data_IF_821881564786
#
_entry.id   IF_821881564786
#
_cell.length_a   1.000
_cell.length_b   1.000
_cell.length_c   1.000
_cell.angle_alpha   90.00
_cell.angle_beta   90.00
_cell.angle_gamma   90.00
#
_symmetry.space_group_name_H-M   'P 1'
#
loop_
_entity.id
_entity.type
_entity.pdbx_description
1 polymer ?
#
# COMPACT_ATOMS: atom_id res chain seq x y z
N UNK A 1 -11.38 7.09 12.15
CA UNK A 1 -10.64 8.64 12.23
C UNK A 1 -10.93 9.20 10.43
N UNK A 2 -11.88 10.22 10.41
CA UNK A 2 -11.93 10.54 8.98
C UNK A 2 -10.67 11.29 8.75
N UNK A 3 -10.24 10.97 7.68
CA UNK A 3 -9.46 11.16 6.71
C UNK A 3 -9.64 11.84 5.37
N UNK A 4 -9.57 13.12 5.95
CA UNK A 4 -10.30 14.30 4.22
C UNK A 4 -8.80 14.70 3.58
N UNK A 5 -7.93 13.25 2.69
CA UNK A 5 -7.09 13.65 1.43
C UNK A 5 -7.56 15.03 1.11
N UNK A 6 -6.62 16.10 0.69
CA UNK A 6 -5.96 17.03 -0.23
C UNK A 6 -6.44 16.35 -1.31
N UNK A 7 -7.13 16.89 -3.25
CA UNK A 7 -6.32 16.54 -3.82
C UNK A 7 -5.09 17.38 -4.28
N UNK A 8 -4.51 18.33 -3.78
CA UNK A 8 -3.22 18.48 -3.81
C UNK A 8 -2.43 17.47 -3.43
N UNK A 9 -2.57 16.95 -2.14
CA UNK A 9 -1.68 15.82 -1.59
C UNK A 9 -2.15 14.43 -2.65
N UNK A 10 -3.01 14.24 -3.12
CA UNK A 10 -3.23 12.61 -3.87
C UNK A 10 -2.23 12.81 -5.13
N UNK A 11 -2.65 14.37 -6.06
CA UNK A 11 -1.21 14.79 -6.54
C UNK A 11 -0.14 14.36 -6.52
N UNK A 12 0.71 15.45 -5.47
CA UNK A 12 1.34 14.81 -5.14
C UNK A 12 2.27 13.66 -5.06
N UNK A 13 1.46 12.73 -4.06
CA UNK A 13 1.63 11.13 -3.63
C UNK A 13 1.46 10.71 -5.37
N UNK A 14 0.78 11.42 -6.43
CA UNK A 14 0.68 10.37 -7.61
C UNK A 14 2.02 11.01 -8.43
N UNK A 15 2.52 12.03 -8.02
CA UNK A 15 3.59 12.13 -8.96
C UNK A 15 4.78 11.55 -7.91
N UNK A 16 5.01 11.63 -6.93
CA UNK A 16 6.25 10.59 -6.64
C UNK A 16 6.25 8.88 -7.06
N UNK A 17 4.64 8.41 -6.98
CA UNK A 17 4.57 7.23 -7.48
C UNK A 17 4.85 7.03 -8.68
N UNK A 18 4.73 8.07 -9.86
CA UNK A 18 5.14 7.65 -11.25
C UNK A 18 6.75 8.03 -11.13
N UNK A 19 7.31 8.78 -10.41
CA UNK A 19 8.83 8.92 -10.74
C UNK A 19 9.43 7.53 -9.62
N UNK A 20 9.02 7.11 -8.72
CA UNK A 20 9.14 6.01 -7.85
C UNK A 20 9.38 4.63 -8.82
N UNK A 21 8.10 4.91 -9.85
CA UNK A 21 7.76 3.56 -11.12
C UNK A 21 9.18 3.89 -12.06
N UNK A 22 9.23 4.78 -12.45
CA UNK A 22 10.73 5.13 -13.56
C UNK A 22 11.74 5.03 -12.74
N UNK A 23 12.26 5.29 -11.62
CA UNK A 23 13.39 4.96 -11.06
C UNK A 23 13.31 3.69 -10.69
N UNK A 24 12.75 2.63 -10.11
CA UNK A 24 12.43 1.38 -9.72
C UNK A 24 11.47 0.63 -10.51
N UNK A 25 11.18 0.43 -11.18
CA UNK A 25 10.44 -0.68 -12.03
C UNK A 25 10.01 -1.74 -11.50
N UNK A 26 11.11 -2.10 -11.13
CA UNK A 26 10.92 -4.00 -10.51
C UNK A 26 10.08 -3.97 -9.41
N UNK A 27 10.75 -3.08 -8.51
CA UNK A 27 10.39 -3.08 -6.65
C UNK A 27 8.68 -2.35 -7.06
N UNK A 28 8.43 -1.54 -8.12
CA UNK A 28 7.22 -1.26 -8.64
C UNK A 28 6.00 -2.33 -8.84
N UNK A 29 7.09 -3.17 -9.74
CA UNK A 29 5.91 -4.06 -10.04
C UNK A 29 5.54 -5.27 -8.76
N UNK A 30 5.99 -5.60 -8.40
CA UNK A 30 6.17 -6.26 -7.03
C UNK A 30 5.31 -5.55 -6.32
N UNK A 31 5.31 -4.61 -6.15
CA UNK A 31 4.64 -3.86 -4.68
C UNK A 31 3.14 -3.75 -5.27
N UNK A 32 2.85 -3.43 -6.46
CA UNK A 32 1.70 -3.57 -7.65
C UNK A 32 1.21 -5.27 -7.27
N UNK A 33 1.82 -6.38 -7.27
CA UNK A 33 1.37 -7.27 -7.43
C UNK A 33 1.34 -7.74 -6.06
N UNK A 34 1.57 -7.37 -4.47
CA UNK A 34 0.97 -7.78 -3.94
C UNK A 34 0.10 -6.73 -3.05
N UNK A 35 -0.27 -5.36 -4.21
CA UNK A 35 -1.80 -4.41 -3.78
C UNK A 35 -2.61 -5.83 -4.18
N UNK A 36 -2.22 -5.66 -5.66
CA UNK A 36 -3.16 -6.82 -6.26
C UNK A 36 -3.95 -7.95 -5.52
N UNK A 37 -3.20 -9.06 -4.83
CA UNK A 37 -2.93 -9.83 -4.00
C UNK A 37 -3.85 -9.52 -3.04
N UNK A 38 -3.88 -8.72 -2.00
CA UNK A 38 -4.47 -7.86 -1.51
C UNK A 38 -5.58 -7.57 -1.38
N UNK A 39 -5.78 -6.94 -2.19
CA UNK A 39 -7.47 -6.75 -3.26
C UNK A 39 -8.01 -8.20 -3.71
N UNK A 40 -7.25 -9.19 -3.79
CA UNK A 40 -7.90 -10.34 -4.56
C UNK A 40 -8.40 -11.30 -3.02
N UNK A 41 -7.44 -11.20 -2.49
CA UNK A 41 -7.94 -11.72 -0.94
C UNK A 41 -8.61 -11.25 0.16
N UNK A 42 -9.16 -9.67 -0.60
CA UNK A 42 -9.89 -8.89 0.44
C UNK A 42 -9.50 -8.40 1.65
N UNK A 43 -8.34 -8.09 1.72
CA UNK A 43 -7.73 -7.84 3.00
C UNK A 43 -7.54 -6.44 2.84
N UNK A 44 -7.51 -5.83 4.30
CA UNK A 44 -7.33 -4.63 4.54
C UNK A 44 -5.69 -3.71 4.07
N UNK A 45 -5.71 -2.39 3.32
CA UNK A 45 -4.63 -1.95 2.58
C UNK A 45 -3.97 -1.75 3.91
N UNK A 46 -4.78 -0.99 5.24
CA UNK A 46 -3.96 -1.04 6.14
C UNK A 46 -3.24 -1.97 7.04
N UNK A 47 -3.70 -3.20 6.52
CA UNK A 47 -2.38 -4.52 6.97
C UNK A 47 -1.22 -4.82 6.77
N UNK A 48 -1.65 -4.78 4.91
CA UNK A 48 -0.41 -4.62 3.95
C UNK A 48 0.68 -3.19 4.30
N UNK A 49 -0.18 -2.20 4.10
CA UNK A 49 0.93 -1.22 4.70
C UNK A 49 2.24 -1.30 5.81
N UNK A 50 1.11 -2.07 7.28
CA UNK A 50 1.91 -2.22 8.18
C UNK A 50 2.68 -3.39 8.23
N UNK A 51 2.51 -4.50 7.43
CA UNK A 51 3.88 -5.33 7.35
C UNK A 51 4.53 -5.29 6.96
N UNK A 52 4.41 -3.55 5.65
CA UNK A 52 5.93 -3.60 4.53
C UNK A 52 6.23 -2.60 5.42
N UNK A 53 5.54 -1.90 6.11
CA UNK A 53 6.51 -1.03 7.32
C UNK A 53 6.89 -1.74 8.56
N UNK A 54 7.15 -2.88 9.27
CA UNK A 54 7.57 -3.37 10.09
C UNK A 54 6.43 -2.82 11.62
N UNK A 55 5.08 -2.30 11.16
CA UNK A 55 4.27 -2.15 11.73
C UNK A 55 3.51 -2.37 12.94
N UNK A 56 3.00 -2.55 13.87
CA UNK A 56 1.95 -3.27 13.88
C UNK A 56 0.39 -3.51 13.75
N UNK A 57 0.75 -4.84 13.07
CA UNK A 57 -0.71 -4.97 11.88
C UNK A 57 -1.54 -5.82 12.84
N UNK A 58 -1.46 -6.17 14.01
CA UNK A 58 -2.94 -6.92 15.30
C UNK A 58 -4.28 -5.99 14.92
N UNK A 59 -4.15 -4.83 14.90
CA UNK A 59 -5.89 -4.18 14.47
C UNK A 59 -6.41 -4.05 13.16
N UNK A 60 -5.48 -4.34 12.52
CA UNK A 60 -6.15 -4.53 10.79
C UNK A 60 -6.26 -5.88 10.40
N UNK A 61 -5.59 -6.89 11.58
CA UNK A 61 -4.78 -7.95 10.71
C UNK A 61 -7.03 -8.56 10.33
N UNK A 62 -6.72 -9.36 9.45
CA UNK A 62 -7.63 -9.73 8.28
C UNK A 62 -8.50 -11.40 9.23
N UNK A 63 -9.67 -11.46 9.38
CA UNK A 63 -10.35 -12.39 10.26
C UNK A 63 -10.43 -13.72 8.82
N UNK A 64 -9.19 -14.30 8.85
CA UNK A 64 -9.10 -15.23 7.89
C UNK A 64 -9.19 -16.61 8.43
N UNK A 65 -10.38 -17.67 8.36
CA UNK A 65 -10.58 -18.26 8.89
C UNK A 65 -9.39 -19.52 8.60
N UNK A 66 -8.50 -19.34 7.51
CA UNK A 66 -7.49 -20.56 6.78
C UNK A 66 -6.33 -19.75 6.91
N UNK A 67 -5.67 -20.21 7.78
CA UNK A 67 -3.89 -19.82 8.73
C UNK A 67 -3.12 -19.88 7.38
N UNK A 68 -3.26 -20.83 6.44
CA UNK A 68 -2.46 -21.34 5.41
C UNK A 68 -2.58 -20.13 4.55
N UNK A 69 -3.54 -19.39 4.11
CA UNK A 69 -4.00 -18.19 3.17
C UNK A 69 -3.57 -17.56 3.63
N UNK A 70 -3.19 -16.87 4.96
CA UNK A 70 -2.79 -15.80 5.41
C UNK A 70 -1.03 -16.05 5.44
N UNK A 71 -0.25 -17.04 6.08
CA UNK A 71 0.87 -17.75 5.90
C UNK A 71 1.53 -17.21 4.58
N UNK A 72 0.57 -18.01 3.80
CA UNK A 72 1.42 -17.59 2.06
C UNK A 72 1.62 -15.43 1.67
N UNK A 73 0.24 -15.18 1.97
CA UNK A 73 0.21 -13.41 1.99
C UNK A 73 1.32 -13.04 2.82
N UNK A 74 1.58 -13.62 4.29
CA UNK A 74 2.61 -12.32 4.73
C UNK A 74 4.52 -13.24 4.06
N UNK A 75 4.65 -14.61 3.16
CA UNK A 75 5.45 -14.47 2.54
C UNK A 75 5.73 -13.71 1.31
N UNK A 76 4.70 -13.65 1.25
CA UNK A 76 5.05 -12.31 -0.17
C UNK A 76 5.35 -11.27 -0.06
N UNK A 77 4.69 -10.95 0.98
CA UNK A 77 5.09 -9.48 1.34
C UNK A 77 6.78 -9.53 2.11
N UNK A 78 6.95 -10.39 3.06
CA UNK A 78 8.29 -10.69 3.20
C UNK A 78 9.60 -10.88 2.08
N UNK A 79 8.85 -11.72 0.94
CA UNK A 79 9.65 -11.66 -0.43
C UNK A 79 10.01 -10.18 -1.04
N UNK A 80 8.57 -9.37 -0.74
CA UNK A 80 9.17 -8.35 -1.06
C UNK A 80 10.11 -7.19 -0.11
N UNK A 81 10.11 -7.64 0.97
CA UNK A 81 11.26 -6.81 1.93
C UNK A 81 12.36 -6.92 1.88
N UNK A 82 12.68 -8.50 1.23
CA UNK A 82 14.26 -8.91 1.25
C UNK A 82 14.45 -8.21 0.23
N UNK A 83 13.85 -7.19 -0.76
CA UNK A 83 14.28 -6.74 -2.14
C UNK A 83 15.48 -5.58 -1.43
N UNK A 84 16.87 -5.21 -1.77
CA UNK A 84 17.67 -4.28 -1.53
C UNK A 84 17.39 -2.57 -1.37
N UNK A 85 15.98 -2.51 -2.17
CA UNK A 85 16.04 -1.06 -2.44
C UNK A 85 14.70 -1.32 -1.42
N UNK A 86 14.19 -2.10 -0.66
CA UNK A 86 12.89 -1.67 -0.18
C UNK A 86 12.40 -0.44 0.62
N UNK A 87 13.35 0.21 0.98
CA UNK A 87 13.61 1.57 2.18
C UNK A 87 13.28 2.71 1.26
N UNK A 88 13.39 2.62 0.15
CA UNK A 88 13.01 3.36 -0.96
C UNK A 88 10.87 3.29 -0.84
N UNK A 89 10.66 2.21 -1.19
CA UNK A 89 9.40 1.84 -0.85
C UNK A 89 9.06 2.34 0.26
N UNK A 90 9.53 2.01 1.57
CA UNK A 90 9.12 2.53 2.79
C UNK A 90 8.86 3.87 2.73
N UNK A 91 9.79 4.52 2.12
CA UNK A 91 10.04 5.93 2.58
C UNK A 91 8.47 6.80 1.68
N UNK A 92 8.60 6.17 0.14
CA UNK A 92 7.44 7.05 -0.51
C UNK A 92 5.95 6.32 0.82
N UNK A 93 5.63 4.86 1.17
CA UNK A 93 4.62 4.93 1.84
C UNK A 93 4.82 5.56 2.70
N UNK A 94 6.01 5.74 3.53
CA UNK A 94 5.95 6.81 5.19
C UNK A 94 5.74 8.03 4.78
N UNK A 95 5.86 8.89 3.47
CA UNK A 95 6.01 10.12 3.56
C UNK A 95 3.91 10.34 3.00
N UNK A 96 3.91 9.39 2.32
CA UNK A 96 2.08 9.41 2.49
C UNK A 96 1.26 8.70 3.06
N UNK A 97 1.68 8.31 4.40
CA UNK A 97 0.70 7.72 5.13
C UNK A 97 -0.02 8.38 5.89
N UNK A 98 -0.03 9.86 5.94
CA UNK A 98 -1.58 10.31 6.07
C UNK A 98 -2.64 10.05 5.47
N UNK A 99 -2.38 10.02 4.47
CA UNK A 99 -3.29 10.13 3.16
C UNK A 99 -4.32 8.52 3.21
N UNK A 100 -2.99 6.96 3.91
CA UNK A 100 -3.74 6.06 4.38
C UNK A 100 -3.06 5.16 2.81
N UNK A 101 -2.46 3.94 3.40
CA UNK A 101 -2.33 2.68 2.75
C UNK A 101 -3.30 2.81 0.94
N UNK A 102 -4.58 2.84 1.61
CA UNK A 102 -5.77 2.08 0.71
C UNK A 102 -5.77 3.21 -0.42
N UNK A 103 -5.30 4.80 -0.36
CA UNK A 103 -5.60 5.62 -1.15
C UNK A 103 -4.26 5.57 -2.45
N UNK A 104 -3.10 5.25 -1.35
CA UNK A 104 -1.63 5.38 -2.38
C UNK A 104 -1.69 4.10 -2.69
N UNK A 105 -2.24 2.58 -2.34
CA UNK A 105 -2.33 1.24 -3.10
C UNK A 105 -4.03 1.66 -4.50
N UNK A 106 -4.55 2.52 -4.44
CA UNK A 106 -5.56 3.24 -5.85
C UNK A 106 -4.58 3.76 -6.73
N UNK A 107 -4.29 4.60 -5.46
CA UNK A 107 -3.26 5.22 -7.31
C UNK A 107 -2.31 4.33 -7.96
N UNK A 108 -1.23 3.88 -7.06
CA UNK A 108 -0.57 2.79 -7.71
C UNK A 108 -1.55 2.13 -8.63
N UNK A 109 -2.62 1.52 -8.68
CA UNK A 109 -3.57 0.82 -9.63
C UNK A 109 -4.08 1.76 -10.53
N UNK A 110 -3.39 3.12 -10.83
CA UNK A 110 -3.92 3.76 -12.02
C UNK A 110 -5.34 4.52 -11.50
N UNK A 111 -5.57 4.60 -10.67
CA UNK A 111 -6.83 5.55 -9.80
C UNK A 111 -6.86 7.06 -10.38
N UNK A 112 -7.76 7.83 -10.76
CA UNK A 112 -7.66 9.15 -11.12
C UNK A 112 -7.66 9.92 -9.52
N UNK A 113 -6.54 10.78 -9.39
CA UNK A 113 -6.70 11.43 -7.98
C UNK A 113 -8.06 11.73 -7.52
N UNK A 114 -8.59 12.47 -8.37
CA UNK A 114 -10.28 13.32 -8.00
C UNK A 114 -11.49 12.38 -7.42
N UNK A 115 -11.13 11.03 -8.05
CA UNK A 115 -11.92 9.93 -7.33
C UNK A 115 -11.47 9.51 -6.10
N UNK A 116 -10.97 9.69 -5.47
CA UNK A 116 -10.50 9.58 -3.90
C UNK A 116 -10.44 10.53 -3.32
N UNK A 117 -10.64 11.95 -3.57
CA UNK A 117 -11.10 13.05 -3.15
C UNK A 117 -12.47 12.30 -2.30
N UNK A 118 -12.44 12.73 -0.80
CA UNK A 118 -13.47 12.67 -0.18
C UNK A 118 -13.33 11.75 1.18
N UNK A 119 -14.27 11.81 2.02
CA UNK A 119 -13.84 11.42 3.41
C UNK A 119 -13.98 9.69 3.25
N UNK A 120 -12.64 9.37 3.38
CA UNK A 120 -12.58 7.94 3.64
C UNK A 120 -12.36 7.26 4.92
N UNK A 121 -13.65 6.13 5.14
CA UNK A 121 -13.59 5.39 6.32
C UNK A 121 -12.55 4.26 6.31
N UNK A 122 -11.71 4.40 6.70
CA UNK A 122 -10.34 3.61 7.24
C UNK A 122 -10.74 2.84 8.40
#
# INVERSE_FOLDING_TARGET
MLITTSYHELEEAKQAIDEFKENKPGLYQRFKQIIDLTRQLQFNYQYMGCLIMNEEPSSFRPQVQNAFILSVYQKEVDQLKSEQDIQDLQALLGAYKHIGYGNVSSLLLGKQAYSLVGPAVI
#
